data_IF_808381241821
#
_entry.id   IF_808381241821
#
_cell.length_a   1.000
_cell.length_b   1.000
_cell.length_c   1.000
_cell.angle_alpha   90.00
_cell.angle_beta   90.00
_cell.angle_gamma   90.00
#
_symmetry.space_group_name_H-M   'P 1'
#
loop_
_entity.id
_entity.type
_entity.pdbx_description
1 polymer ?
#
# COMPACT_ATOMS: atom_id res chain seq x y z
N UNK A 1 18.49 2.38 21.84
CA UNK A 1 17.35 1.95 22.30
C UNK A 1 16.31 2.95 22.82
N UNK A 2 16.40 4.42 22.89
CA UNK A 2 15.46 4.95 22.80
C UNK A 2 14.59 4.96 21.72
N UNK A 3 14.94 4.83 20.59
CA UNK A 3 14.17 5.06 19.31
C UNK A 3 13.00 4.00 18.86
N UNK A 4 13.78 2.87 19.64
CA UNK A 4 12.65 1.25 19.44
C UNK A 4 11.42 1.77 20.93
N UNK A 5 11.72 2.15 21.70
CA UNK A 5 11.15 2.37 22.85
C UNK A 5 9.54 3.45 22.42
N UNK A 6 10.29 4.59 22.02
CA UNK A 6 9.17 5.53 21.30
C UNK A 6 8.29 4.91 20.24
N UNK A 7 8.82 4.16 18.78
CA UNK A 7 8.51 3.52 18.02
C UNK A 7 7.38 2.47 18.20
N UNK A 8 7.54 1.40 19.46
CA UNK A 8 6.77 0.80 19.79
C UNK A 8 5.52 1.28 20.74
N UNK A 9 5.60 2.70 21.36
CA UNK A 9 4.67 3.42 21.57
C UNK A 9 3.84 4.33 20.56
N UNK A 10 4.44 4.58 19.48
CA UNK A 10 3.66 5.05 18.61
C UNK A 10 2.77 3.96 17.76
N UNK A 11 3.37 2.84 17.51
CA UNK A 11 2.49 1.38 17.17
C UNK A 11 1.66 1.26 18.21
N UNK A 12 1.77 0.86 19.34
CA UNK A 12 0.66 0.47 20.11
C UNK A 12 -0.55 1.64 19.90
N UNK A 13 -0.09 3.14 20.29
CA UNK A 13 -1.13 3.56 20.48
C UNK A 13 -1.97 4.63 19.51
N UNK A 14 -1.31 4.41 18.04
CA UNK A 14 -1.87 5.52 17.11
C UNK A 14 -2.18 4.31 15.82
N UNK A 15 -1.13 3.48 15.44
CA UNK A 15 -1.06 2.68 14.07
C UNK A 15 -2.24 1.24 14.50
N UNK A 16 -3.32 1.18 13.45
CA UNK A 16 -3.68 -0.10 13.20
C UNK A 16 -3.04 -1.09 12.25
N UNK A 17 -2.19 -2.32 12.51
CA UNK A 17 -1.71 -3.37 11.67
C UNK A 17 -2.43 -3.91 10.80
N UNK A 18 -2.54 -4.10 9.55
CA UNK A 18 -3.17 -4.95 8.62
C UNK A 18 -2.05 -5.99 8.30
N UNK A 19 -2.44 -7.21 8.49
CA UNK A 19 -1.73 -8.72 8.48
C UNK A 19 -1.51 -8.73 6.76
N UNK A 20 -0.88 -9.00 6.40
CA UNK A 20 -0.85 -9.83 5.11
C UNK A 20 -1.26 -11.05 4.77
N UNK A 21 -2.60 -11.88 4.17
CA UNK A 21 -3.14 -12.64 4.78
C UNK A 21 -2.58 -13.28 3.04
N UNK A 22 -3.72 -14.63 2.77
CA UNK A 22 -3.85 -15.21 1.70
C UNK A 22 -4.35 -14.60 0.56
N UNK A 23 -5.81 -13.39 0.95
CA UNK A 23 -6.64 -12.50 0.06
C UNK A 23 -5.69 -11.81 -0.63
N UNK A 24 -4.86 -10.98 0.41
CA UNK A 24 -3.42 -9.86 0.02
C UNK A 24 -2.49 -10.78 -0.78
N UNK A 25 -2.48 -11.81 -0.78
CA UNK A 25 -1.01 -12.44 -1.61
C UNK A 25 -1.13 -12.74 -3.01
N UNK A 26 -2.58 -13.52 -2.99
CA UNK A 26 -2.88 -13.38 -4.53
C UNK A 26 -3.42 -12.42 -5.63
N UNK A 27 -4.03 -11.46 -4.90
CA UNK A 27 -4.33 -10.48 -5.44
C UNK A 27 -3.31 -9.87 -6.60
N UNK A 28 -2.47 -9.24 -5.98
CA UNK A 28 -1.12 -8.73 -6.62
C UNK A 28 -0.32 -9.31 -7.29
N UNK A 29 -0.49 -10.61 -7.81
CA UNK A 29 0.19 -11.35 -8.77
C UNK A 29 -0.48 -11.34 -10.01
N UNK A 30 -1.50 -11.09 -9.98
CA UNK A 30 -2.50 -10.94 -11.11
C UNK A 30 -2.64 -9.45 -12.00
N UNK A 31 -2.83 -8.63 -10.83
CA UNK A 31 -2.85 -7.38 -11.23
C UNK A 31 -1.88 -6.87 -11.53
N UNK A 32 -0.53 -7.04 -10.85
CA UNK A 32 0.76 -6.54 -11.52
C UNK A 32 0.98 -7.50 -13.13
N UNK A 33 1.04 -8.53 -13.21
CA UNK A 33 0.96 -9.46 -14.67
C UNK A 33 0.29 -8.73 -15.98
N UNK A 34 -0.74 -8.39 -15.39
CA UNK A 34 -1.88 -6.87 -16.38
C UNK A 34 -1.02 -5.90 -16.35
N UNK A 35 -0.78 -5.16 -15.29
CA UNK A 35 -0.11 -3.97 -15.55
C UNK A 35 1.42 -3.98 -15.99
N UNK A 36 1.94 -5.11 -16.21
CA UNK A 36 3.21 -5.37 -16.94
C UNK A 36 3.06 -5.44 -18.55
N UNK A 37 1.99 -6.41 -18.54
CA UNK A 37 1.70 -6.35 -20.16
C UNK A 37 1.27 -5.12 -20.79
N UNK A 38 0.80 -3.91 -19.95
CA UNK A 38 0.85 -2.46 -20.74
C UNK A 38 2.16 -1.52 -20.47
N UNK A 39 3.31 -1.99 -19.87
CA UNK A 39 4.23 -1.68 -19.61
C UNK A 39 4.77 -1.01 -18.46
N UNK A 40 3.83 -1.04 -17.54
CA UNK A 40 3.85 -0.25 -16.01
C UNK A 40 4.14 -1.35 -15.52
N UNK A 41 5.40 -0.92 -15.05
CA UNK A 41 6.27 -1.78 -13.60
C UNK A 41 6.29 -1.36 -12.31
N UNK A 42 5.27 -2.12 -11.66
CA UNK A 42 5.11 -1.83 -10.57
C UNK A 42 6.12 -3.05 -9.27
N UNK A 43 6.70 -1.84 -8.22
CA UNK A 43 7.27 -3.08 -7.02
C UNK A 43 6.23 -3.79 -6.15
N UNK A 44 6.71 -5.14 -6.34
CA UNK A 44 6.26 -6.43 -5.38
C UNK A 44 5.71 -5.61 -3.99
N UNK A 45 6.10 -4.71 -3.28
CA UNK A 45 6.01 -4.36 -2.03
C UNK A 45 4.99 -3.01 -2.07
N UNK A 46 5.17 -2.55 -3.36
CA UNK A 46 3.68 -1.13 -3.60
C UNK A 46 2.38 -2.26 -4.07
N UNK A 47 2.75 -3.59 -4.71
CA UNK A 47 1.52 -4.21 -4.76
C UNK A 47 0.46 -4.76 -3.50
N UNK A 48 1.69 -5.25 -2.75
CA UNK A 48 1.42 -5.93 -1.31
C UNK A 48 0.45 -4.54 -0.57
N UNK A 49 0.78 -3.22 -0.44
CA UNK A 49 0.40 -2.02 -0.49
C UNK A 49 -1.20 -1.88 -1.11
N UNK A 50 -1.29 -1.71 -2.09
CA UNK A 50 -2.17 -1.72 -2.89
C UNK A 50 -3.37 -2.58 -2.51
N UNK A 51 -3.20 -4.18 -2.71
CA UNK A 51 -3.23 -5.24 -2.73
C UNK A 51 -3.96 -5.16 -0.76
N UNK A 52 -3.64 -4.60 0.12
CA UNK A 52 -3.97 -4.51 1.68
C UNK A 52 -4.85 -3.35 1.64
N UNK A 53 -4.99 -2.35 0.73
CA UNK A 53 -5.62 -1.32 0.89
C UNK A 53 -6.75 -1.28 0.05
N UNK A 54 -6.98 -2.35 -1.16
CA UNK A 54 -8.32 -2.59 -1.50
C UNK A 54 -9.14 -3.39 -1.37
N UNK A 55 -8.62 -4.95 -0.70
CA UNK A 55 -9.22 -5.77 0.33
C UNK A 55 -9.56 -4.97 1.56
N UNK A 56 -9.49 -4.58 2.19
CA UNK A 56 -10.08 -3.43 3.51
C UNK A 56 -11.13 -2.49 2.86
N UNK A 57 -11.07 -2.08 1.71
CA UNK A 57 -11.23 -0.51 1.27
C UNK A 57 -11.28 0.50 1.59
N UNK A 58 -9.84 0.90 1.90
CA UNK A 58 -9.03 1.90 2.19
C UNK A 58 -8.48 2.50 0.81
N UNK A 59 -8.33 3.81 1.42
CA UNK A 59 -6.90 4.70 0.29
C UNK A 59 -5.47 3.80 0.55
N UNK A 60 -4.79 4.99 0.02
CA UNK A 60 -3.67 4.80 0.23
C UNK A 60 -2.85 6.00 0.12
N UNK A 61 -2.39 6.68 1.52
CA UNK A 61 -2.05 7.95 1.67
C UNK A 61 -0.24 8.11 1.38
N UNK A 62 -0.22 8.64 0.36
CA UNK A 62 1.38 8.48 -0.33
C UNK A 62 1.93 9.73 -1.21
N UNK A 63 3.27 10.24 -1.16
CA UNK A 63 3.66 11.45 -1.95
C UNK A 63 3.53 10.53 -3.46
N UNK A 64 3.76 9.49 -3.60
CA UNK A 64 4.51 8.83 -4.90
C UNK A 64 3.24 8.17 -5.07
N UNK A 65 2.53 9.10 -6.12
CA UNK A 65 1.18 8.20 -6.22
C UNK A 65 1.11 7.64 -7.58
N UNK A 66 2.34 7.79 -8.79
CA UNK A 66 2.64 6.99 -9.58
C UNK A 66 2.80 6.09 -9.37
N UNK A 67 3.41 5.05 -8.12
CA UNK A 67 3.87 3.60 -7.77
C UNK A 67 2.22 2.84 -7.62
N UNK A 68 1.09 3.72 -7.93
CA UNK A 68 -0.04 3.14 -7.46
C UNK A 68 -1.10 3.34 -8.76
N UNK A 69 -0.58 3.93 -9.83
CA UNK A 69 -1.52 4.05 -10.73
C UNK A 69 -1.96 2.54 -11.52
N UNK A 70 -2.98 2.67 -12.02
CA UNK A 70 -3.69 1.42 -12.11
C UNK A 70 -3.75 0.39 -11.58
N UNK A 71 -3.70 0.44 -10.22
CA UNK A 71 -4.21 -0.65 -8.84
C UNK A 71 -5.00 -0.88 -8.70
N UNK A 72 -5.91 -0.05 -9.38
CA UNK A 72 -7.23 -0.08 -9.08
C UNK A 72 -7.51 0.23 -7.37
N UNK A 73 -7.03 1.19 -7.03
CA UNK A 73 -7.15 1.71 -5.40
C UNK A 73 -6.80 3.31 -5.41
N UNK A 74 -7.85 3.40 -4.12
CA UNK A 74 -7.78 4.93 -4.23
C UNK A 74 -6.64 5.74 -3.43
N UNK A 75 -6.71 6.31 -3.96
CA UNK A 75 -4.81 7.04 -4.05
C UNK A 75 -5.21 8.71 -3.52
N UNK A 76 -4.53 9.35 -1.94
CA UNK A 76 -4.65 10.26 -1.76
C UNK A 76 -3.23 10.85 -1.22
N UNK A 77 -2.70 11.93 -1.88
CA UNK A 77 -1.24 12.54 -1.80
C UNK A 77 -1.42 13.56 -0.46
N UNK A 78 -0.83 13.61 0.62
CA UNK A 78 -1.24 14.34 1.55
C UNK A 78 0.00 15.87 1.38
N UNK A 79 0.70 15.83 0.29
CA UNK A 79 1.46 16.98 0.17
C UNK A 79 1.26 17.77 -0.79
N UNK A 80 0.17 17.35 -1.30
CA UNK A 80 -0.75 18.36 -2.19
C UNK A 80 -2.17 19.50 -1.56
N UNK A 81 -1.94 20.32 -1.83
CA UNK A 81 -3.23 21.15 -1.55
C UNK A 81 -3.89 21.70 -2.87
N UNK A 82 -4.66 20.55 -2.75
CA UNK A 82 -5.87 20.61 -3.29
C UNK A 82 -7.85 21.00 -2.34
#
# INVERSE_FOLDING_TARGET
MKKRIWFDKFLAAKVTILDVNEAIAERPGTVRAELGLNGKTHSQLDMLIAATAWVHGLAVATRNTKDFEGCAVPVFNPFTYE
#
